data_IF_247829668285
#
_entry.id   IF_247829668285
#
_cell.length_a   1.000
_cell.length_b   1.000
_cell.length_c   1.000
_cell.angle_alpha   90.00
_cell.angle_beta   90.00
_cell.angle_gamma   90.00
#
_symmetry.space_group_name_H-M   'P 1'
#
loop_
_entity.id
_entity.type
_entity.pdbx_description
1 polymer ?
#
# COMPACT_ATOMS: atom_id res chain seq x y z
N UNK A 1 -65.16 4.97 59.28
CA UNK A 1 -66.06 4.15 58.16
C UNK A 1 -66.14 5.15 56.89
N UNK A 2 -65.35 4.49 55.92
CA UNK A 2 -65.36 5.31 54.59
C UNK A 2 -65.40 6.61 54.67
N UNK A 3 -64.24 7.36 53.59
CA UNK A 3 -64.04 7.67 52.39
C UNK A 3 -64.80 8.72 51.94
N UNK A 4 -64.55 10.01 51.44
CA UNK A 4 -63.41 10.20 49.68
C UNK A 4 -63.03 11.35 49.56
N UNK A 5 -61.67 11.78 49.17
CA UNK A 5 -61.17 12.62 47.33
C UNK A 5 -61.30 13.53 47.64
N UNK A 6 -60.49 14.67 47.32
CA UNK A 6 -60.17 14.87 46.09
C UNK A 6 -59.28 16.32 45.92
N UNK A 7 -58.31 16.32 45.24
CA UNK A 7 -57.36 17.26 44.19
C UNK A 7 -56.34 18.47 45.01
N UNK A 8 -55.46 17.60 44.52
CA UNK A 8 -54.09 17.70 43.77
C UNK A 8 -53.97 19.27 43.85
N UNK A 9 -52.61 20.01 43.43
CA UNK A 9 -51.48 20.89 42.96
C UNK A 9 -50.47 21.58 44.13
N UNK A 10 -48.97 21.50 43.40
CA UNK A 10 -48.35 21.34 41.95
C UNK A 10 -46.80 21.24 42.46
N UNK A 11 -46.14 20.07 41.28
CA UNK A 11 -44.90 20.75 40.17
C UNK A 11 -44.17 22.14 41.01
N UNK A 12 -43.45 21.62 40.92
CA UNK A 12 -42.14 21.90 40.54
C UNK A 12 -40.70 21.62 40.75
N UNK A 13 -39.53 21.30 39.69
CA UNK A 13 -38.51 21.07 40.63
C UNK A 13 -37.99 19.69 39.62
N UNK A 14 -37.89 19.52 38.51
CA UNK A 14 -37.23 18.64 37.64
C UNK A 14 -36.70 19.16 36.31
N UNK A 15 -35.87 20.58 36.39
CA UNK A 15 -35.69 20.73 35.61
C UNK A 15 -34.24 22.03 35.38
N UNK A 16 -33.33 20.42 36.68
CA UNK A 16 -32.03 21.20 36.66
C UNK A 16 -31.03 19.79 36.45
N UNK A 17 -31.37 18.92 36.29
CA UNK A 17 -30.51 17.55 35.94
C UNK A 17 -30.07 17.04 34.77
N UNK A 18 -31.09 17.67 33.24
CA UNK A 18 -30.93 17.00 32.19
C UNK A 18 -30.11 18.60 31.30
N UNK A 19 -29.83 19.66 32.33
CA UNK A 19 -29.06 20.30 31.41
C UNK A 19 -27.10 20.16 31.53
N UNK A 20 -26.93 19.46 32.44
CA UNK A 20 -25.36 18.78 32.29
C UNK A 20 -24.92 17.90 31.95
N UNK A 21 -26.10 17.26 31.26
CA UNK A 21 -25.23 15.84 30.42
C UNK A 21 -25.21 16.25 29.22
N UNK A 22 -25.87 17.14 28.41
CA UNK A 22 -25.56 17.66 27.24
C UNK A 22 -24.41 18.17 26.71
N UNK A 23 -23.89 18.82 27.98
CA UNK A 23 -22.42 19.29 27.70
C UNK A 23 -21.14 18.73 27.58
N UNK A 24 -21.36 17.52 28.51
CA UNK A 24 -20.35 16.37 28.06
C UNK A 24 -20.76 15.48 26.80
N UNK A 25 -21.57 15.62 26.22
CA UNK A 25 -21.47 15.07 25.07
C UNK A 25 -21.45 16.18 23.99
N UNK A 26 -20.85 17.36 23.92
CA UNK A 26 -20.39 17.66 22.86
C UNK A 26 -18.99 17.94 22.97
N UNK A 27 -18.23 17.57 24.10
CA UNK A 27 -16.45 17.20 24.20
C UNK A 27 -16.01 15.99 23.54
N UNK A 28 -17.15 15.30 22.83
CA UNK A 28 -17.04 14.32 21.45
C UNK A 28 -16.01 14.54 20.11
N UNK A 29 -15.70 15.41 19.76
CA UNK A 29 -15.22 16.44 18.39
C UNK A 29 -14.15 15.18 18.56
N UNK A 30 -14.45 13.96 17.89
CA UNK A 30 -13.59 13.21 17.40
C UNK A 30 -12.45 13.17 17.76
N UNK A 31 -12.08 12.14 18.74
CA UNK A 31 -10.89 11.23 18.74
C UNK A 31 -10.85 10.17 17.38
N UNK A 32 -10.91 11.14 15.96
CA UNK A 32 -10.43 10.63 14.65
C UNK A 32 -9.14 10.35 15.73
N UNK A 33 -8.79 9.18 15.43
CA UNK A 33 -7.61 8.94 15.55
C UNK A 33 -6.76 9.22 14.36
N UNK A 34 -5.84 10.18 14.24
CA UNK A 34 -4.88 10.65 13.30
C UNK A 34 -4.18 9.45 13.46
N UNK A 35 -4.20 8.35 12.54
CA UNK A 35 -3.39 7.07 12.54
C UNK A 35 -2.93 7.01 10.94
N UNK A 36 -1.61 6.79 10.80
CA UNK A 36 -1.27 6.11 9.39
C UNK A 36 -2.51 4.92 8.56
N UNK A 37 -3.08 5.60 7.62
CA UNK A 37 -3.92 4.67 6.84
C UNK A 37 -3.49 4.52 5.27
N UNK A 38 -4.32 3.40 4.64
CA UNK A 38 -3.87 3.28 3.26
C UNK A 38 -4.74 2.77 2.85
N UNK A 39 -4.65 3.49 1.40
CA UNK A 39 -5.65 2.22 -0.10
C UNK A 39 -4.62 1.48 -0.60
N UNK A 40 -5.37 0.38 -0.98
CA UNK A 40 -4.67 -0.66 -1.80
C UNK A 40 -5.51 -0.95 -3.25
N UNK A 41 -5.16 -0.72 -4.46
CA UNK A 41 -5.70 -0.97 -5.80
C UNK A 41 -4.75 -1.69 -6.69
N UNK A 42 -5.41 -2.56 -7.15
CA UNK A 42 -4.81 -3.36 -8.34
C UNK A 42 -5.05 -3.13 -9.40
N UNK A 43 -4.32 -3.32 -10.50
CA UNK A 43 -4.29 -3.19 -11.39
C UNK A 43 -4.04 -4.41 -12.66
N UNK A 44 -4.69 -4.26 -13.58
CA UNK A 44 -4.77 -5.66 -15.05
C UNK A 44 -3.56 -6.10 -15.28
N UNK A 45 -2.82 -6.83 -15.35
CA UNK A 45 -1.36 -7.34 -15.59
C UNK A 45 -1.21 -6.99 -17.19
N UNK A 46 -0.52 -5.84 -17.26
CA UNK A 46 0.10 -5.44 -18.71
C UNK A 46 1.33 -5.28 -18.60
N UNK A 47 2.06 -5.61 -19.45
CA UNK A 47 3.40 -5.53 -19.82
C UNK A 47 3.80 -4.03 -20.56
N UNK A 48 4.42 -3.66 -20.54
CA UNK A 48 5.12 -2.20 -21.05
C UNK A 48 6.01 -1.89 -20.38
N UNK A 49 6.64 -1.04 -21.01
CA UNK A 49 8.47 -0.41 -21.05
C UNK A 49 8.35 0.15 -19.53
N UNK A 50 9.34 0.33 -19.03
CA UNK A 50 9.70 0.93 -17.14
C UNK A 50 9.75 2.32 -17.80
N UNK A 51 10.15 2.91 -18.83
CA UNK A 51 10.79 4.08 -19.79
C UNK A 51 9.23 4.69 -19.66
N UNK A 52 8.60 4.29 -20.02
CA UNK A 52 7.10 4.97 -20.25
C UNK A 52 5.92 4.84 -19.28
N UNK A 53 6.10 4.01 -17.94
CA UNK A 53 6.29 4.03 -16.50
C UNK A 53 6.47 4.98 -16.05
N UNK A 54 7.63 5.48 -15.82
CA UNK A 54 8.59 6.75 -15.30
C UNK A 54 8.25 7.81 -15.82
N UNK A 55 7.90 7.82 -16.87
CA UNK A 55 7.25 9.47 -17.37
C UNK A 55 5.86 9.67 -17.08
N UNK A 56 5.25 8.65 -17.44
CA UNK A 56 3.74 8.29 -17.19
C UNK A 56 3.31 8.75 -15.65
N UNK A 57 4.13 7.67 -15.04
CA UNK A 57 3.47 7.72 -13.31
C UNK A 57 4.50 8.62 -12.91
N UNK A 58 5.36 8.88 -12.40
CA UNK A 58 6.01 9.21 -12.01
C UNK A 58 7.21 10.58 -12.64
N UNK A 59 6.24 11.03 -13.19
CA UNK A 59 7.01 12.53 -14.26
C UNK A 59 8.28 12.99 -14.80
N UNK A 60 8.96 11.36 -14.88
CA UNK A 60 10.02 11.37 -15.07
C UNK A 60 11.10 11.94 -13.73
N UNK A 61 10.43 12.11 -12.42
CA UNK A 61 11.48 12.29 -10.97
C UNK A 61 12.02 11.28 -10.29
N UNK A 62 12.83 11.48 -10.05
CA UNK A 62 13.71 10.74 -9.16
C UNK A 62 14.10 9.77 -10.01
N UNK A 63 15.25 8.81 -9.65
CA UNK A 63 16.20 7.70 -10.48
C UNK A 63 14.80 7.01 -11.18
N UNK A 64 15.66 6.32 -12.32
CA UNK A 64 14.57 5.83 -13.28
C UNK A 64 15.67 4.15 -13.12
N UNK A 65 15.04 3.60 -11.78
CA UNK A 65 15.83 2.11 -11.30
C UNK A 65 16.09 0.90 -12.19
N UNK A 66 14.92 1.41 -13.44
CA UNK A 66 14.57 -0.09 -14.56
C UNK A 66 14.78 0.14 -15.70
N UNK A 67 15.60 1.31 -16.13
CA UNK A 67 16.11 1.53 -17.40
C UNK A 67 15.85 0.52 -18.80
N UNK A 68 15.29 0.62 -19.42
CA UNK A 68 14.94 -0.42 -20.48
C UNK A 68 14.17 -1.55 -19.89
N UNK A 69 14.07 -1.93 -19.26
CA UNK A 69 13.46 -3.37 -19.30
C UNK A 69 11.79 -2.75 -19.04
N UNK A 70 11.18 -3.99 -19.21
CA UNK A 70 9.62 -4.78 -19.19
C UNK A 70 8.92 -4.06 -17.94
N UNK A 71 7.98 -3.96 -17.57
CA UNK A 71 7.28 -4.15 -16.27
C UNK A 71 5.92 -4.77 -16.34
N UNK A 72 5.15 -5.04 -15.56
CA UNK A 72 4.13 -4.90 -14.91
C UNK A 72 3.45 -4.76 -13.99
N UNK A 73 2.43 -3.78 -13.99
CA UNK A 73 1.94 -2.99 -13.07
C UNK A 73 0.84 -3.96 -12.00
N UNK A 74 1.33 -4.20 -10.50
CA UNK A 74 0.39 -5.23 -9.97
C UNK A 74 -0.86 -4.54 -8.78
N UNK A 75 0.16 -3.53 -8.28
CA UNK A 75 -0.76 -2.64 -7.57
C UNK A 75 -0.23 -1.41 -6.59
N UNK A 76 -0.98 -0.81 -5.82
CA UNK A 76 -0.65 0.49 -5.39
C UNK A 76 -1.13 0.60 -3.89
N UNK A 77 -0.14 0.51 -3.27
CA UNK A 77 -0.73 1.00 -1.41
C UNK A 77 -0.29 2.41 -1.58
N UNK A 78 -1.69 3.14 -1.41
CA UNK A 78 -1.32 4.82 -1.23
C UNK A 78 -1.20 5.02 0.36
N UNK A 79 -0.48 5.43 1.04
CA UNK A 79 -0.79 5.79 2.63
C UNK A 79 -0.77 7.25 2.85
N UNK A 80 -1.73 7.38 3.73
CA UNK A 80 -1.76 9.18 3.79
C UNK A 80 -1.57 8.80 6.17
N UNK A 81 -0.32 9.69 6.04
CA UNK A 81 0.03 9.60 7.31
C UNK A 81 -0.70 10.14 8.00
N UNK A 82 -1.60 11.63 7.66
CA UNK A 82 -2.76 12.20 8.60
C UNK A 82 -1.92 13.32 9.61
N UNK A 83 -0.45 13.37 8.91
CA UNK A 83 0.32 14.53 9.56
C UNK A 83 1.17 13.91 10.31
N UNK A 84 1.85 12.62 10.85
CA UNK A 84 2.42 11.93 11.70
C UNK A 84 3.80 11.56 10.92
N UNK A 85 4.35 12.05 11.19
CA UNK A 85 5.69 11.85 10.59
C UNK A 85 6.43 10.13 10.77
N UNK A 86 6.46 9.51 9.53
CA UNK A 86 6.57 8.14 9.43
C UNK A 86 8.50 7.72 9.00
N UNK A 87 8.92 6.92 9.55
CA UNK A 87 10.15 6.04 8.93
C UNK A 87 9.88 5.01 8.61
N UNK A 88 11.02 4.18 7.60
CA UNK A 88 11.72 3.02 7.39
C UNK A 88 9.99 2.71 7.15
N UNK A 89 10.48 2.03 5.71
CA UNK A 89 9.47 1.43 5.28
C UNK A 89 10.03 -0.30 5.50
N UNK A 90 9.13 -1.61 6.05
CA UNK A 90 9.38 -2.95 5.55
C UNK A 90 8.39 -3.31 4.53
N UNK A 91 8.48 -4.40 3.83
CA UNK A 91 7.64 -4.92 3.08
C UNK A 91 8.06 -6.34 3.39
N UNK A 92 6.69 -6.83 3.88
CA UNK A 92 6.80 -8.04 4.87
C UNK A 92 6.80 -9.08 3.69
N UNK A 93 6.86 -10.05 2.53
CA UNK A 93 6.48 -10.44 1.56
C UNK A 93 6.89 -12.67 1.63
N UNK A 94 5.66 -12.80 1.48
CA UNK A 94 6.31 -14.52 0.46
C UNK A 94 6.17 -14.74 -0.58
N UNK A 95 6.08 -13.37 -1.69
CA UNK A 95 6.36 -13.33 -3.05
C UNK A 95 7.71 -14.66 -3.16
N UNK A 96 6.64 -15.28 -5.05
CA UNK A 96 8.18 -15.78 -4.92
C UNK A 96 9.08 -15.03 -5.80
N UNK A 97 10.61 -15.12 -5.71
CA UNK A 97 11.45 -14.99 -5.86
C UNK A 97 11.97 -14.81 -7.55
N UNK A 98 11.04 -15.40 -8.21
CA UNK A 98 11.05 -15.71 -9.77
C UNK A 98 9.47 -15.53 -9.91
N UNK A 99 9.63 -15.04 -11.21
CA UNK A 99 8.37 -15.19 -11.88
C UNK A 99 8.53 -15.49 -13.63
N UNK A 100 7.78 -16.70 -14.54
CA UNK A 100 8.63 -16.82 -15.40
C UNK A 100 6.73 -17.05 -16.17
N UNK A 101 6.81 -16.31 -17.78
CA UNK A 101 6.19 -16.28 -18.79
C UNK A 101 6.26 -16.70 -19.53
N UNK A 102 5.53 -17.66 -20.75
CA UNK A 102 5.97 -17.77 -22.28
C UNK A 102 5.14 -17.27 -22.66
N UNK A 103 6.30 -16.61 -24.37
CA UNK A 103 5.73 -15.83 -25.55
C UNK A 103 6.94 -15.91 -26.11
N UNK A 104 6.13 -15.15 -27.49
CA UNK A 104 7.07 -15.07 -28.43
C UNK A 104 7.96 -13.73 -28.44
N UNK A 105 9.66 -14.00 -28.56
CA UNK A 105 10.03 -12.88 -28.44
C UNK A 105 10.95 -12.84 -29.95
N UNK A 106 11.56 -11.24 -30.11
CA UNK A 106 12.05 -10.82 -31.22
C UNK A 106 13.10 -12.03 -32.20
N UNK A 107 13.64 -12.40 -31.36
CA UNK A 107 14.75 -13.39 -31.90
C UNK A 107 14.05 -14.58 -31.83
N UNK A 108 13.50 -15.58 -31.51
CA UNK A 108 12.13 -16.43 -31.95
C UNK A 108 10.87 -15.90 -32.07
N UNK A 109 10.36 -15.52 -32.79
CA UNK A 109 8.91 -14.86 -32.69
C UNK A 109 8.08 -16.09 -33.48
N UNK A 110 8.31 -17.08 -33.30
CA UNK A 110 7.34 -18.35 -34.24
C UNK A 110 7.51 -19.28 -32.72
N UNK A 111 8.32 -19.02 -31.81
CA UNK A 111 8.24 -19.79 -30.57
C UNK A 111 7.98 -19.24 -29.37
N UNK A 112 7.61 -19.88 -28.83
CA UNK A 112 7.42 -19.71 -27.22
C UNK A 112 8.44 -19.78 -26.33
N UNK A 113 9.15 -18.78 -25.78
CA UNK A 113 10.43 -18.83 -24.63
C UNK A 113 9.86 -18.43 -23.64
N UNK A 114 10.38 -19.18 -22.55
CA UNK A 114 10.39 -19.25 -21.00
C UNK A 114 11.69 -17.57 -20.93
N UNK A 115 10.77 -16.13 -20.39
CA UNK A 115 10.98 -15.14 -19.63
C UNK A 115 11.07 -15.35 -18.47
N UNK A 116 12.14 -14.67 -17.72
CA UNK A 116 11.73 -14.45 -16.57
C UNK A 116 11.93 -12.86 -15.74
N UNK A 117 10.93 -12.82 -14.72
CA UNK A 117 10.99 -11.52 -13.87
C UNK A 117 10.92 -11.78 -12.81
N UNK A 118 11.07 -10.39 -12.04
CA UNK A 118 11.42 -10.21 -10.48
C UNK A 118 10.22 -9.43 -10.06
N UNK A 119 10.03 -9.63 -8.36
CA UNK A 119 8.77 -8.45 -7.93
C UNK A 119 9.67 -7.54 -7.04
N UNK A 120 9.22 -6.27 -7.64
CA UNK A 120 9.59 -5.22 -6.58
C UNK A 120 8.82 -3.85 -5.91
N UNK A 121 9.18 -3.03 -5.44
CA UNK A 121 8.65 -2.08 -4.78
C UNK A 121 9.00 -0.48 -5.41
N UNK A 122 8.48 0.60 -5.92
CA UNK A 122 8.75 1.87 -5.35
C UNK A 122 7.95 2.53 -5.20
N UNK A 123 9.12 3.12 -3.79
CA UNK A 123 7.70 3.48 -3.31
C UNK A 123 8.24 5.46 -3.51
N UNK A 124 7.04 6.43 -3.85
CA UNK A 124 7.08 7.77 -4.23
C UNK A 124 6.70 8.44 -3.21
N UNK A 125 7.64 9.33 -2.70
CA UNK A 125 7.61 10.36 -1.52
C UNK A 125 7.98 11.59 -2.19
N UNK A 126 7.38 12.64 -2.51
CA UNK A 126 7.58 13.97 -2.59
C UNK A 126 7.82 13.99 -4.53
N UNK A 127 9.08 14.38 -5.14
CA UNK A 127 9.94 13.71 -6.33
C UNK A 127 10.79 12.71 -5.82
N UNK A 128 11.13 11.99 -4.95
CA UNK A 128 12.43 10.97 -4.85
C UNK A 128 11.66 9.91 -4.92
N UNK A 129 12.48 8.96 -5.43
CA UNK A 129 11.66 7.03 -5.66
C UNK A 129 13.05 6.39 -4.79
N UNK A 130 12.28 5.57 -4.45
CA UNK A 130 13.07 4.45 -3.60
C UNK A 130 12.37 3.08 -3.88
N UNK A 131 13.39 2.03 -4.33
CA UNK A 131 13.19 1.00 -4.64
C UNK A 131 13.81 -0.36 -3.69
N UNK A 132 12.55 -1.52 -3.51
CA UNK A 132 12.58 -2.16 -2.91
C UNK A 132 12.45 -3.63 -3.79
N UNK A 133 13.96 -4.69 -3.99
CA UNK A 133 13.70 -6.04 -4.45
C UNK A 133 12.87 -7.20 -3.18
N UNK A 134 11.91 -7.22 -3.97
CA UNK A 134 11.37 -8.45 -3.01
C UNK A 134 11.81 -9.57 -2.72
N UNK A 135 12.80 -9.95 -3.46
CA UNK A 135 13.23 -11.35 -3.43
C UNK A 135 14.45 -11.37 -2.53
N UNK A 136 14.30 -11.00 -0.98
CA UNK A 136 15.34 -10.76 -0.33
C UNK A 136 15.03 -11.59 1.22
N UNK A 137 13.78 -12.45 0.56
CA UNK A 137 12.90 -12.57 1.71
C UNK A 137 12.12 -12.49 2.74
N UNK A 138 12.14 -12.97 3.85
CA UNK A 138 10.31 -12.10 4.27
C UNK A 138 10.40 -11.00 4.67
N UNK A 139 11.59 -10.14 4.66
CA UNK A 139 11.10 -8.54 5.11
C UNK A 139 12.05 -8.05 4.16
N UNK A 140 11.82 -7.02 3.28
CA UNK A 140 12.41 -6.22 2.48
C UNK A 140 12.29 -4.88 3.10
N UNK A 141 13.66 -3.87 2.82
CA UNK A 141 13.50 -2.86 3.41
C UNK A 141 13.35 -1.84 1.54
N UNK A 142 12.29 -0.96 1.79
CA UNK A 142 13.00 0.37 1.23
C UNK A 142 13.98 1.43 1.32
N UNK A 143 15.13 1.64 0.70
CA UNK A 143 16.01 2.45 0.56
C UNK A 143 16.14 3.63 0.15
N UNK A 144 16.20 4.87 0.99
CA UNK A 144 16.98 4.45 2.09
C UNK A 144 16.24 4.81 3.28
N UNK A 145 16.76 3.56 4.51
CA UNK A 145 15.83 3.76 5.76
C UNK A 145 15.87 4.85 6.65
N UNK A 146 15.75 5.52 7.40
CA UNK A 146 15.75 6.39 8.47
C UNK A 146 15.22 8.06 7.39
N UNK A 147 14.89 7.71 6.64
CA UNK A 147 14.21 9.11 5.95
C UNK A 147 12.91 9.30 6.64
N UNK A 148 12.58 10.49 7.38
CA UNK A 148 11.71 10.98 7.57
C UNK A 148 10.30 11.15 6.42
N UNK A 149 8.86 10.93 6.65
CA UNK A 149 8.40 10.77 5.33
C UNK A 149 7.17 11.72 6.12
N UNK A 150 5.96 12.61 5.75
CA UNK A 150 5.24 12.74 6.17
C UNK A 150 3.81 13.29 4.78
N UNK A 151 2.55 13.33 5.29
CA UNK A 151 1.92 13.42 3.63
C UNK A 151 1.33 12.12 3.28
N UNK A 152 1.20 12.41 1.82
CA UNK A 152 1.19 11.37 1.14
C UNK A 152 1.87 10.56 0.63
N UNK A 153 2.54 9.58 0.34
CA UNK A 153 3.44 8.41 0.07
C UNK A 153 2.63 7.42 -0.73
N UNK A 154 3.25 7.07 -1.65
CA UNK A 154 2.79 5.75 -2.54
C UNK A 154 4.23 4.79 -2.78
N UNK A 155 3.34 3.49 -2.91
CA UNK A 155 4.29 2.19 -2.85
C UNK A 155 3.74 1.59 -4.38
N UNK A 156 4.46 1.48 -5.49
CA UNK A 156 3.52 0.71 -6.71
C UNK A 156 4.51 -0.51 -6.47
N UNK A 157 3.54 -1.62 -7.37
CA UNK A 157 4.51 -3.10 -6.99
C UNK A 157 4.55 -2.87 -8.68
N UNK A 158 5.93 -3.98 -8.99
CA UNK A 158 6.04 -4.37 -10.36
C UNK A 158 6.52 -5.60 -10.68
N UNK A 159 6.45 -6.27 -11.58
CA UNK A 159 7.50 -7.38 -12.03
C UNK A 159 7.82 -6.84 -12.83
N UNK A 160 9.43 -7.09 -12.80
CA UNK A 160 10.56 -6.55 -13.90
C UNK A 160 11.05 -7.21 -14.55
N UNK A 161 11.36 -7.16 -15.87
CA UNK A 161 11.60 -8.54 -17.14
C UNK A 161 13.39 -8.38 -15.88
N UNK A 162 14.19 -9.56 -16.13
CA UNK A 162 15.76 -9.82 -16.50
C UNK A 162 15.73 -9.27 -18.06
N UNK A 163 15.02 -9.30 -18.96
CA UNK A 163 15.56 -9.59 -19.62
C UNK A 163 15.41 -7.71 -20.66
N UNK A 164 15.82 -7.49 -21.41
CA UNK A 164 15.92 -5.83 -21.54
C UNK A 164 15.01 -5.63 -22.61
N UNK A 165 14.12 -4.45 -22.84
CA UNK A 165 12.77 -4.54 -23.16
C UNK A 165 12.94 -4.79 -25.06
N UNK A 166 13.74 -4.57 -25.62
CA UNK A 166 14.33 -4.44 -26.58
C UNK A 166 14.40 -6.28 -27.31
N UNK A 167 13.86 -7.16 -26.34
CA UNK A 167 13.70 -8.38 -26.58
C UNK A 167 12.19 -8.55 -26.85
N UNK A 168 11.22 -7.97 -26.24
CA UNK A 168 9.97 -8.26 -26.60
C UNK A 168 9.27 -7.49 -27.76
N UNK A 169 7.89 -8.29 -28.08
CA UNK A 169 7.32 -8.05 -29.20
C UNK A 169 6.28 -7.42 -28.51
N UNK A 170 6.18 -5.98 -29.19
CA UNK A 170 4.86 -4.82 -28.91
C UNK A 170 3.69 -5.98 -29.47
N UNK A 171 2.55 -5.52 -28.29
CA UNK A 171 1.16 -6.01 -28.17
C UNK A 171 1.17 -8.03 -28.22
N UNK A 172 2.41 -8.78 -28.25
CA UNK A 172 2.60 -10.29 -27.94
C UNK A 172 2.03 -10.51 -26.81
N UNK A 173 0.97 -11.59 -26.58
CA UNK A 173 0.92 -12.23 -25.34
C UNK A 173 2.15 -12.82 -24.76
N UNK A 174 2.19 -12.73 -23.45
CA UNK A 174 3.10 -14.02 -22.72
C UNK A 174 2.29 -14.35 -21.67
N UNK A 175 2.32 -16.09 -21.28
CA UNK A 175 1.17 -16.75 -20.47
C UNK A 175 2.11 -16.69 -19.05
N UNK A 176 1.61 -16.37 -18.04
CA UNK A 176 2.43 -16.94 -16.40
C UNK A 176 2.58 -18.35 -16.49
N UNK A 177 3.75 -18.91 -16.21
CA UNK A 177 3.82 -20.44 -16.04
C UNK A 177 4.28 -20.32 -14.67
N UNK A 178 4.93 -20.02 -14.01
CA UNK A 178 5.71 -20.30 -12.64
C UNK A 178 5.80 -18.80 -11.85
N UNK A 179 5.97 -18.91 -10.37
CA UNK A 179 5.99 -17.92 -9.61
C UNK A 179 4.37 -17.92 -8.87
N UNK A 180 4.40 -17.26 -7.74
CA UNK A 180 2.85 -16.69 -7.10
C UNK A 180 3.21 -15.22 -6.22
N UNK A 181 2.42 -14.47 -6.35
CA UNK A 181 2.73 -13.13 -5.31
C UNK A 181 2.87 -12.88 -4.33
N UNK A 182 2.14 -14.52 -3.13
CA UNK A 182 2.42 -14.38 -2.51
C UNK A 182 0.96 -13.53 -1.47
N UNK A 183 1.02 -13.38 -0.20
CA UNK A 183 1.00 -12.18 0.33
C UNK A 183 2.46 -11.19 0.81
N UNK A 184 1.69 -9.68 0.42
CA UNK A 184 3.01 -9.06 0.83
C UNK A 184 2.25 -8.56 2.46
N UNK A 185 2.72 -7.56 3.11
CA UNK A 185 2.18 -6.46 3.89
C UNK A 185 3.21 -5.15 3.62
N UNK A 186 2.65 -4.16 4.29
CA UNK A 186 3.12 -3.15 4.69
C UNK A 186 3.39 -2.39 6.05
N UNK A 187 4.57 -1.95 6.44
CA UNK A 187 4.80 -1.70 7.80
C UNK A 187 5.63 -0.33 7.88
N UNK A 188 5.68 0.45 8.76
CA UNK A 188 6.12 0.98 9.14
C UNK A 188 7.23 1.12 10.21
N UNK A 189 8.02 1.93 10.81
CA UNK A 189 8.78 2.25 11.92
C UNK A 189 9.61 3.51 12.19
N UNK A 190 8.91 4.05 13.63
CA UNK A 190 9.91 5.29 13.84
C UNK A 190 11.47 5.08 14.37
N UNK A 191 12.01 3.84 14.64
CA UNK A 191 12.71 3.34 15.17
C UNK A 191 13.87 3.50 13.88
N UNK A 192 15.29 4.04 14.50
CA UNK A 192 16.01 4.19 13.36
C UNK A 192 16.91 2.69 12.73
N UNK A 193 16.68 1.89 13.55
CA UNK A 193 17.41 0.73 13.20
C UNK A 193 16.58 -0.61 12.31
N UNK A 194 16.05 -0.44 11.25
CA UNK A 194 15.48 -1.11 10.72
C UNK A 194 15.54 -2.90 10.43
N UNK A 195 16.24 -3.22 10.79
CA UNK A 195 16.61 -4.79 11.23
C UNK A 195 16.15 -4.93 12.13
N UNK A 196 16.55 -4.37 13.75
CA UNK A 196 15.44 -4.23 14.88
C UNK A 196 14.55 -4.07 15.06
N UNK A 197 14.19 -3.32 14.61
CA UNK A 197 12.52 -2.28 14.82
C UNK A 197 11.30 -2.77 15.33
N UNK A 198 10.49 -2.54 15.66
CA UNK A 198 9.14 -3.27 15.91
C UNK A 198 8.66 -2.22 15.15
N UNK A 199 7.66 -3.28 14.69
CA UNK A 199 6.83 -2.86 13.15
C UNK A 199 5.72 -2.58 13.54
N UNK A 200 5.21 -1.16 12.81
CA UNK A 200 3.45 -1.24 13.07
C UNK A 200 2.99 -1.44 11.37
N UNK A 201 2.03 -2.12 11.15
CA UNK A 201 1.21 -2.57 10.20
C UNK A 201 0.68 -1.36 9.60
N UNK A 202 0.58 -1.18 8.31
CA UNK A 202 -0.38 0.14 7.25
C UNK A 202 -1.63 -1.02 7.39
N UNK A 203 -2.77 -0.49 8.03
CA UNK A 203 -3.73 -0.71 8.06
C UNK A 203 -4.89 0.41 7.32
N UNK A 204 -6.27 -0.15 6.44
CA UNK A 204 -7.07 -0.04 6.04
C UNK A 204 -7.86 1.57 6.97
N UNK A 205 -9.03 1.68 6.13
CA UNK A 205 -9.99 2.50 7.18
C UNK A 205 -10.89 1.94 8.43
N UNK A 206 -10.49 0.69 8.11
CA UNK A 206 -11.20 -0.63 8.84
C UNK A 206 -10.52 -1.20 10.20
N UNK A 207 -9.13 -0.28 9.82
CA UNK A 207 -8.11 -0.99 10.83
C UNK A 207 -7.63 -2.43 10.69
N UNK A 208 -8.01 -2.80 9.59
CA UNK A 208 -7.39 -4.37 8.72
C UNK A 208 -6.23 -3.93 8.25
N UNK A 209 -5.11 -4.67 7.88
CA UNK A 209 -3.68 -4.98 7.38
C UNK A 209 -4.14 -4.66 6.26
N UNK A 210 -3.04 -4.27 5.16
CA UNK A 210 -3.45 -4.48 3.76
C UNK A 210 -2.12 -5.38 3.42
N UNK A 211 -2.51 -6.11 2.29
CA UNK A 211 -3.39 -6.40 1.36
C UNK A 211 -4.40 -7.31 2.20
N UNK A 212 -5.49 -6.99 1.61
CA UNK A 212 -6.52 -8.31 1.88
C UNK A 212 -5.98 -9.91 0.52
N UNK A 213 -5.91 -9.53 -0.25
CA UNK A 213 -5.38 -10.67 -1.52
C UNK A 213 -4.32 -10.45 -2.45
N UNK A 214 -3.50 -11.48 -2.98
CA UNK A 214 -2.60 -11.60 -4.09
C UNK A 214 -3.73 -11.00 -5.21
N UNK A 215 -3.11 -10.97 -6.18
CA UNK A 215 -3.62 -11.14 -8.05
C UNK A 215 -2.39 -11.07 -8.86
N UNK A 216 -2.18 -12.24 -9.05
CA UNK A 216 -1.84 -12.78 -10.60
C UNK A 216 -2.72 -13.69 -10.52
#
# INVERSE_FOLDING_TARGET
MFSCFSKNTGVESLTMKKRMLFTLLIILPSLLIAGVTATYTTYPLHLESYNSIYVDTYEGTGTNHYQNLMAMHMGRCTIDTNGETIKNFALFSNVSNEFTFEGPTKNNPAVDVSIGFHAVAILRYGTQLYNSNLNQGYKNPINPTDTSMTGIITIDFYLISYEPATIFIENANYAHTSGTVGTFSVSYSDDSNFWNAEWEPVVDENNQPIPAKPYL
#
